data_IF_929704473993
#
_entry.id   IF_929704473993
#
_cell.length_a   1.000
_cell.length_b   1.000
_cell.length_c   1.000
_cell.angle_alpha   90.00
_cell.angle_beta   90.00
_cell.angle_gamma   90.00
#
_symmetry.space_group_name_H-M   'P 1'
#
loop_
_entity.id
_entity.type
_entity.pdbx_description
1 polymer ?
#
# COMPACT_ATOMS: atom_id res chain seq x y z
N UNK A 1 6.23 10.29 -9.84
CA UNK A 1 4.68 9.79 -9.60
C UNK A 1 3.91 10.48 -8.88
N UNK A 2 2.35 9.55 -9.04
CA UNK A 2 1.64 10.55 -8.84
C UNK A 2 0.30 9.35 -8.30
N UNK A 3 -0.50 10.14 -7.45
CA UNK A 3 -1.56 9.22 -6.88
C UNK A 3 -2.47 8.28 -8.21
N UNK A 4 -2.36 6.61 -7.94
CA UNK A 4 -2.90 6.46 -9.06
C UNK A 4 -1.68 5.62 -10.02
N UNK A 5 -0.90 5.73 -9.36
CA UNK A 5 0.52 5.05 -10.25
C UNK A 5 0.19 3.62 -9.46
N UNK A 6 0.84 2.83 -10.47
CA UNK A 6 1.06 1.78 -10.05
C UNK A 6 2.30 1.20 -10.87
N UNK A 7 2.66 0.90 -9.76
CA UNK A 7 4.60 0.02 -9.17
C UNK A 7 5.18 -1.42 -9.27
N UNK A 8 5.71 -1.62 -10.37
CA UNK A 8 6.30 -2.85 -10.31
C UNK A 8 7.32 -3.16 -8.35
N UNK A 9 6.64 -4.20 -8.23
CA UNK A 9 7.76 -4.33 -6.81
C UNK A 9 8.39 -5.38 -7.15
N UNK A 10 9.86 -5.53 -7.14
CA UNK A 10 10.80 -6.01 -7.40
C UNK A 10 11.12 -7.96 -6.86
N UNK A 11 11.38 -8.69 -7.32
CA UNK A 11 11.55 -10.04 -6.39
C UNK A 11 11.52 -11.23 -7.57
N UNK A 12 11.00 -12.70 -7.09
CA UNK A 12 11.42 -13.44 -7.96
C UNK A 12 10.06 -13.53 -8.78
N UNK A 13 9.01 -13.30 -8.24
CA UNK A 13 7.80 -13.18 -9.10
C UNK A 13 7.22 -11.70 -9.39
N UNK A 14 5.89 -11.35 -10.03
CA UNK A 14 5.70 -9.92 -10.28
C UNK A 14 4.43 -9.78 -9.45
N UNK A 15 4.93 -8.68 -8.37
CA UNK A 15 3.85 -8.06 -7.85
C UNK A 15 3.30 -6.31 -7.97
N UNK A 16 2.68 -6.40 -7.76
CA UNK A 16 2.22 -4.43 -8.25
C UNK A 16 1.75 -4.00 -6.79
N UNK A 17 2.06 -2.75 -6.63
CA UNK A 17 1.43 -1.37 -5.65
C UNK A 17 0.70 -0.50 -6.33
N UNK A 18 -0.55 0.06 -5.64
CA UNK A 18 -0.64 1.41 -6.33
C UNK A 18 -0.25 2.65 -5.12
N UNK A 19 0.07 3.68 -5.75
CA UNK A 19 -0.14 4.77 -5.09
C UNK A 19 -1.27 5.10 -4.56
N UNK A 20 -1.78 5.36 -3.44
CA UNK A 20 -3.22 5.67 -2.87
C UNK A 20 -2.96 7.02 -2.04
N UNK A 21 -2.16 7.87 -1.69
CA UNK A 21 -1.69 9.03 -1.48
C UNK A 21 -0.38 9.84 -1.56
N UNK A 22 -0.03 10.90 -1.99
CA UNK A 22 1.47 11.30 -1.42
C UNK A 22 2.19 12.33 -0.06
N UNK A 23 2.20 11.84 0.88
CA UNK A 23 2.31 12.99 1.68
C UNK A 23 3.56 13.88 1.27
N UNK A 24 2.72 15.26 1.69
CA UNK A 24 3.56 16.55 1.10
C UNK A 24 3.74 17.06 2.80
N UNK A 25 3.86 16.11 3.85
CA UNK A 25 4.68 16.95 4.82
C UNK A 25 6.13 15.84 4.87
N UNK A 26 6.48 14.53 4.70
CA UNK A 26 7.06 13.84 4.90
C UNK A 26 8.20 13.13 3.56
N UNK A 27 9.26 13.94 3.27
CA UNK A 27 9.40 13.26 1.77
C UNK A 27 9.35 12.30 1.72
N UNK A 28 9.21 11.96 0.34
CA UNK A 28 9.21 10.50 -0.40
C UNK A 28 8.23 10.06 0.16
N UNK A 29 7.70 10.35 0.70
CA UNK A 29 6.78 9.08 1.95
C UNK A 29 5.06 8.98 1.54
N UNK A 30 4.55 7.72 1.19
CA UNK A 30 3.43 7.23 -0.06
C UNK A 30 3.17 6.64 0.47
N UNK A 31 1.10 6.67 0.54
CA UNK A 31 0.93 5.22 0.84
C UNK A 31 0.61 4.41 -0.13
N UNK A 32 0.37 3.63 0.22
CA UNK A 32 0.51 1.88 -1.18
C UNK A 32 -0.61 1.18 -0.96
N UNK A 33 -0.94 0.55 -1.58
CA UNK A 33 -2.21 -0.73 -1.35
C UNK A 33 -1.01 -1.94 -2.38
N UNK A 34 -1.27 -2.99 -1.97
CA UNK A 34 -0.56 -4.13 -2.50
C UNK A 34 -1.70 -4.94 -3.54
N UNK A 35 -1.84 -5.34 -4.64
CA UNK A 35 -2.38 -6.17 -5.16
C UNK A 35 -2.32 -7.30 -5.07
N UNK A 36 -3.37 -8.18 -4.73
CA UNK A 36 -3.44 -9.59 -3.74
C UNK A 36 -2.99 -10.95 -4.47
N UNK A 37 -2.13 -10.68 -5.45
CA UNK A 37 -1.49 -11.47 -6.19
C UNK A 37 -0.43 -11.42 -6.54
N UNK A 38 0.35 -12.19 -7.91
CA UNK A 38 1.04 -11.98 -8.63
C UNK A 38 0.85 -12.11 -9.73
N UNK A 39 1.69 -11.60 -10.56
CA UNK A 39 1.59 -10.97 -11.98
C UNK A 39 2.21 -11.81 -12.83
N UNK A 40 2.18 -12.56 -14.26
CA UNK A 40 3.38 -13.39 -15.50
C UNK A 40 3.78 -12.36 -15.60
N UNK A 41 2.80 -11.23 -16.10
CA UNK A 41 3.36 -10.31 -17.14
C UNK A 41 3.02 -8.45 -16.49
N UNK A 42 3.49 -7.83 -16.76
CA UNK A 42 3.50 -6.47 -16.31
C UNK A 42 2.71 -5.71 -16.87
N UNK A 43 2.36 -6.39 -18.53
CA UNK A 43 1.24 -6.35 -19.07
C UNK A 43 -0.39 -6.24 -18.67
N UNK A 44 -0.80 -7.54 -17.82
CA UNK A 44 -1.59 -7.86 -17.47
C UNK A 44 -2.02 -7.28 -16.32
N UNK A 45 -1.63 -6.32 -15.56
CA UNK A 45 -2.09 -5.62 -14.32
C UNK A 45 -3.03 -4.54 -14.74
N UNK A 46 -3.74 -4.85 -13.97
CA UNK A 46 -4.86 -4.21 -14.12
C UNK A 46 -5.76 -3.96 -12.70
N UNK A 47 -6.69 -3.29 -12.14
CA UNK A 47 -7.69 -2.73 -11.06
C UNK A 47 -7.95 -4.96 -10.78
N UNK A 48 -7.88 -5.19 -9.64
CA UNK A 48 -8.35 -6.31 -8.90
C UNK A 48 -9.67 -5.99 -8.22
N UNK A 49 -10.41 -6.47 -8.19
CA UNK A 49 -11.90 -6.52 -7.59
C UNK A 49 -11.62 -6.87 -6.17
N UNK A 50 -11.90 -6.54 -5.53
CA UNK A 50 -11.36 -7.50 -4.03
C UNK A 50 -10.63 -6.89 -3.52
N UNK A 51 -10.21 -7.29 -2.23
CA UNK A 51 -9.24 -6.98 -0.93
C UNK A 51 -7.72 -7.26 -1.63
N UNK A 52 -7.08 -5.67 -0.95
CA UNK A 52 -5.57 -6.00 -1.16
C UNK A 52 -5.32 -6.49 -0.37
N UNK A 53 -3.89 -7.16 -0.81
CA UNK A 53 -2.90 -7.68 0.15
C UNK A 53 -2.45 -6.76 1.52
N UNK A 54 -2.69 -7.48 2.52
CA UNK A 54 -2.36 -7.10 4.03
C UNK A 54 -0.89 -6.96 4.25
N UNK A 55 -0.17 -6.49 4.21
CA UNK A 55 1.14 -6.93 5.11
C UNK A 55 1.13 -6.33 6.29
N UNK A 56 1.49 -7.17 7.03
CA UNK A 56 1.30 -6.77 8.55
C UNK A 56 2.81 -6.69 9.81
N UNK A 57 3.19 -5.94 10.28
CA UNK A 57 3.75 -6.11 11.13
C UNK A 57 3.08 -5.89 12.51
N UNK A 58 3.51 -6.91 13.53
CA UNK A 58 2.47 -7.04 14.44
C UNK A 58 0.71 -6.74 14.42
N UNK A 59 0.45 -5.83 15.15
CA UNK A 59 -1.17 -4.86 14.76
C UNK A 59 -0.89 -4.12 13.44
N UNK A 60 -0.31 -3.51 12.76
CA UNK A 60 -0.04 -2.80 12.17
C UNK A 60 -0.06 -2.78 10.74
N UNK A 61 -0.90 -2.38 9.73
CA UNK A 61 -0.54 -2.53 8.02
C UNK A 61 0.74 -2.25 8.10
N UNK A 62 1.33 -2.51 7.08
CA UNK A 62 2.49 -2.09 6.39
C UNK A 62 1.80 -1.12 5.00
N UNK A 63 1.26 0.14 5.14
CA UNK A 63 0.66 0.53 4.16
C UNK A 63 1.48 2.35 3.70
N UNK A 64 2.45 2.81 4.34
CA UNK A 64 3.35 3.64 4.07
C UNK A 64 4.96 3.13 3.71
N UNK A 65 4.94 3.69 2.21
CA UNK A 65 6.77 3.52 1.78
C UNK A 65 7.10 4.32 1.52
N UNK A 66 8.21 4.49 2.41
CA UNK A 66 9.74 5.22 2.23
C UNK A 66 10.33 5.10 1.01
N UNK A 67 10.43 5.33 -0.25
CA UNK A 67 11.31 4.55 -1.18
C UNK A 67 12.55 5.60 -1.31
N UNK A 68 13.33 5.32 -0.19
CA UNK A 68 14.51 6.27 0.01
C UNK A 68 15.31 5.78 -1.06
N UNK A 69 15.66 4.72 -0.92
CA UNK A 69 16.35 3.63 -2.20
C UNK A 69 15.84 4.35 -3.93
N UNK A 70 16.61 5.52 -4.35
CA UNK A 70 16.60 5.35 -5.68
C UNK A 70 15.98 4.69 -6.45
N UNK A 71 14.69 4.48 -6.78
CA UNK A 71 14.27 3.86 -8.52
C UNK A 71 14.20 2.72 -8.17
N UNK A 72 14.19 1.50 -7.40
CA UNK A 72 13.92 0.18 -6.87
C UNK A 72 12.32 0.16 -7.63
N UNK A 73 11.61 0.75 -7.37
CA UNK A 73 10.12 0.40 -7.83
C UNK A 73 10.09 1.33 -8.64
N UNK A 74 9.61 0.98 -9.69
CA UNK A 74 9.17 1.69 -11.36
C UNK A 74 7.65 1.81 -11.87
N UNK A 75 7.30 3.12 -12.38
CA UNK A 75 5.97 2.83 -12.74
C UNK A 75 5.66 1.75 -13.83
N UNK A 76 4.80 1.37 -13.69
CA UNK A 76 4.49 0.70 -15.06
C UNK A 76 2.85 0.67 -15.40
N UNK A 77 1.98 1.42 -14.77
CA UNK A 77 0.54 2.01 -15.20
C UNK A 77 0.12 2.60 -14.56
N UNK A 78 -1.30 3.26 -14.40
CA UNK A 78 -2.27 3.98 -13.98
C UNK A 78 -3.16 3.38 -13.90
N UNK A 79 -3.99 3.58 -12.79
CA UNK A 79 -5.45 3.67 -12.76
C UNK A 79 -6.21 4.64 -11.33
N UNK A 80 -7.04 5.31 -11.85
CA UNK A 80 -7.36 6.60 -10.69
C UNK A 80 -8.01 5.67 -9.12
N UNK A 81 -7.77 6.45 -8.68
CA UNK A 81 -8.56 5.85 -7.13
C UNK A 81 -9.90 5.52 -7.27
N UNK A 82 -10.37 4.49 -6.56
CA UNK A 82 -11.35 3.70 -6.33
C UNK A 82 -12.14 4.61 -5.32
N UNK A 83 -13.52 3.98 -4.95
CA UNK A 83 -13.86 4.38 -3.16
C UNK A 83 -13.06 3.11 -2.62
N UNK A 84 -12.46 2.27 -2.08
CA UNK A 84 -11.95 1.44 -1.33
C UNK A 84 -10.39 1.93 -1.47
N UNK A 85 -9.97 2.53 -2.52
CA UNK A 85 -8.61 3.00 -2.60
C UNK A 85 -8.89 4.30 -1.32
N UNK A 86 -9.79 5.03 -1.55
CA UNK A 86 -10.09 6.41 -0.78
C UNK A 86 -10.74 6.32 0.88
N UNK A 87 -10.78 4.82 0.98
CA UNK A 87 -11.48 4.54 2.58
C UNK A 87 -9.94 4.14 3.22
N UNK A 88 -8.91 3.44 2.18
CA UNK A 88 -7.85 3.22 2.96
C UNK A 88 -6.82 4.31 3.09
N UNK A 89 -6.96 5.25 2.56
CA UNK A 89 -6.06 6.59 2.77
C UNK A 89 -6.16 6.93 4.54
N UNK A 90 -7.54 6.50 5.03
CA UNK A 90 -7.92 6.78 6.48
C UNK A 90 -7.23 5.78 7.36
N UNK A 91 -6.60 5.90 8.06
CA UNK A 91 -5.54 5.29 9.15
C UNK A 91 -5.70 5.65 10.81
N UNK A 92 -5.26 4.90 12.43
CA UNK A 92 -5.01 5.37 12.83
C UNK A 92 -3.38 5.53 13.18
N UNK A 93 -3.37 7.03 14.12
CA UNK A 93 -1.70 6.58 14.35
C UNK A 93 -1.86 7.62 15.96
N UNK A 94 -1.38 7.40 16.87
CA UNK A 94 -0.95 7.97 17.91
C UNK A 94 -2.36 8.51 18.53
N UNK A 95 -4.02 7.89 18.51
CA UNK A 95 -4.91 8.11 19.38
C UNK A 95 -5.96 9.00 18.39
N UNK A 96 -5.06 9.48 16.85
CA UNK A 96 -5.50 10.26 15.99
C UNK A 96 -5.90 9.75 14.77
N UNK A 97 -7.15 9.57 14.41
CA UNK A 97 -7.53 9.45 13.19
C UNK A 97 -7.17 10.36 11.58
N UNK A 98 -6.32 9.62 10.66
CA UNK A 98 -5.69 10.57 9.63
C UNK A 98 -6.39 10.02 8.34
N UNK A 99 -6.77 10.86 7.34
CA UNK A 99 -6.69 10.88 6.19
C UNK A 99 -5.48 11.35 5.70
N UNK A 100 -4.83 10.14 4.82
CA UNK A 100 -3.77 10.35 4.19
C UNK A 100 -2.81 11.42 5.19
N UNK A 101 -2.29 12.61 4.82
CA UNK A 101 -1.75 13.49 6.17
C UNK A 101 -2.32 14.32 6.69
N UNK A 102 -3.52 14.45 6.49
CA UNK A 102 -4.78 15.33 7.38
C UNK A 102 -5.01 14.46 8.78
N UNK A 103 -5.00 14.89 9.49
CA UNK A 103 -5.73 14.76 10.52
C UNK A 103 -7.01 15.21 10.74
N UNK A 104 -8.35 14.20 10.67
CA UNK A 104 -9.62 14.43 10.48
C UNK A 104 -10.15 14.62 12.22
N UNK A 105 -9.91 13.83 13.34
CA UNK A 105 -10.37 13.68 14.55
C UNK A 105 -9.61 12.82 15.53
N UNK A 106 -9.78 13.00 16.72
CA UNK A 106 -9.48 11.85 17.64
C UNK A 106 -10.12 10.92 17.66
N UNK A 107 -9.29 9.79 18.03
CA UNK A 107 -9.84 8.47 17.15
C UNK A 107 -11.24 8.04 18.46
N UNK A 108 -12.13 7.51 17.70
CA UNK A 108 -13.09 7.41 18.69
C UNK A 108 -13.43 5.35 18.64
N UNK A 109 -14.04 5.19 19.64
CA UNK A 109 -14.30 3.47 19.68
C UNK A 109 -14.67 3.23 18.37
N UNK A 110 -15.80 3.49 17.54
CA UNK A 110 -15.78 3.12 16.30
C UNK A 110 -14.95 3.00 15.28
N UNK A 111 -13.99 3.89 15.10
CA UNK A 111 -12.86 4.62 14.58
C UNK A 111 -11.81 3.60 14.74
N UNK A 112 -11.98 2.84 16.36
CA UNK A 112 -10.62 1.89 16.32
C UNK A 112 -11.16 -0.02 16.14
N UNK A 113 -12.35 0.27 15.72
CA UNK A 113 -12.95 -1.00 15.12
C UNK A 113 -13.21 -0.85 13.91
N UNK A 114 -12.97 0.28 12.78
CA UNK A 114 -13.16 0.23 11.71
C UNK A 114 -11.82 0.48 10.81
N UNK A 115 -10.79 1.15 11.73
CA UNK A 115 -9.50 1.51 10.86
C UNK A 115 -8.36 0.58 11.74
N UNK A 116 -7.45 0.96 11.13
CA UNK A 116 -6.14 0.08 11.53
C UNK A 116 -5.20 1.08 11.65
N UNK A 117 -3.83 0.87 12.37
CA UNK A 117 -3.04 1.76 12.51
C UNK A 117 -2.17 1.31 11.45
N UNK A 118 -1.45 1.99 10.83
CA UNK A 118 -0.60 1.72 9.84
C UNK A 118 1.27 1.99 9.89
N UNK A 119 1.89 1.51 9.34
CA UNK A 119 3.32 1.38 9.58
C UNK A 119 4.37 1.88 8.33
N UNK A 120 5.18 2.67 8.11
CA UNK A 120 6.04 2.94 7.46
C UNK A 120 6.96 2.20 7.28
N UNK A 121 7.69 1.74 6.09
CA UNK A 121 8.77 0.60 5.61
C UNK A 121 9.50 1.20 4.35
N UNK A 122 10.42 0.82 3.97
CA UNK A 122 11.35 0.53 3.11
C UNK A 122 10.87 -0.51 2.01
N UNK A 123 11.62 0.06 0.62
CA UNK A 123 10.86 -1.45 -0.36
C UNK A 123 11.57 -2.14 0.30
N UNK A 124 12.61 -2.82 0.93
CA UNK A 124 12.93 -3.80 0.96
C UNK A 124 12.45 -4.59 1.93
N UNK A 125 12.18 -3.92 3.08
CA UNK A 125 11.08 -4.57 3.99
C UNK A 125 9.88 -5.20 3.65
N UNK A 126 9.11 -4.32 2.45
CA UNK A 126 7.76 -4.64 1.92
C UNK A 126 8.29 -5.89 1.36
N UNK A 127 9.24 -6.09 0.18
CA UNK A 127 9.41 -7.20 -0.92
C UNK A 127 10.02 -8.72 0.39
N UNK A 128 10.39 -8.08 1.63
CA UNK A 128 10.93 -9.17 2.19
C UNK A 128 9.22 -10.12 2.46
N UNK A 129 8.47 -9.23 3.66
CA UNK A 129 6.73 -9.53 3.82
C UNK A 129 6.25 -10.31 2.52
N UNK A 130 6.50 -9.86 1.84
CA UNK A 130 5.90 -10.65 0.12
C UNK A 130 6.51 -11.86 0.19
N UNK A 131 7.74 -12.21 0.36
CA UNK A 131 8.64 -13.36 -0.24
C UNK A 131 8.23 -14.21 1.26
N UNK A 132 8.25 -13.51 2.48
CA UNK A 132 8.01 -14.62 3.38
C UNK A 132 6.37 -15.45 3.40
N UNK A 133 5.18 -14.29 2.60
CA UNK A 133 4.06 -15.07 2.38
C UNK A 133 3.85 -15.11 0.91
N UNK A 134 4.72 -15.63 0.31
CA UNK A 134 4.84 -16.31 -0.86
C UNK A 134 3.97 -17.60 -1.71
N UNK A 135 4.13 -18.56 -0.49
CA UNK A 135 3.40 -19.27 -0.95
C UNK A 135 2.44 -19.57 -1.28
N UNK A 136 1.39 -18.58 0.04
CA UNK A 136 -0.41 -17.99 0.16
C UNK A 136 -0.57 -17.40 -0.46
N UNK A 137 0.05 -16.51 -1.46
CA UNK A 137 -0.08 -15.79 -2.50
C UNK A 137 -0.53 -16.64 -3.69
N UNK A 138 -1.52 -16.22 -4.24
CA UNK A 138 -1.99 -16.41 -5.02
C UNK A 138 -1.45 -16.04 -6.88
N UNK A 139 -1.26 -16.55 -8.42
CA UNK A 139 -1.09 -15.54 -9.15
C UNK A 139 -2.40 -15.13 -9.41
N UNK A 140 -2.10 -13.70 -10.47
CA UNK A 140 -3.34 -13.15 -10.85
C UNK A 140 -3.23 -13.74 -12.22
N UNK A 141 -4.49 -14.24 -13.19
CA UNK A 141 -4.54 -14.29 -14.57
C UNK A 141 -5.10 -13.53 -15.46
#
# INVERSE_FOLDING_TARGET
MITGDILRIPGDDFFAAKIIWISQWYKDAMGIVIYPGWFEDPEQVRPVEGEYLAMKMGNADVRVLYPSIKKIWTVIGHSPLNERDRELCFHLDGGTLYDGDDSVRNATSDDYARFSPVLAAGPVVVQNLIRQARSTIPRID
#
